data_IF_717474737248
#
_entry.id   IF_717474737248
#
_cell.length_a   1.000
_cell.length_b   1.000
_cell.length_c   1.000
_cell.angle_alpha   90.00
_cell.angle_beta   90.00
_cell.angle_gamma   90.00
#
_symmetry.space_group_name_H-M   'P 1'
#
loop_
_entity.id
_entity.type
_entity.pdbx_description
1 polymer ?
#
# COMPACT_ATOMS: atom_id res chain seq x y z
N UNK A 1 37.59 -0.34 40.83
CA UNK A 1 36.80 -0.31 39.73
C UNK A 1 37.83 -0.44 38.50
N UNK A 2 36.89 -1.28 37.24
CA UNK A 2 37.90 -1.66 36.07
C UNK A 2 37.57 -0.82 35.40
N UNK A 3 39.03 -0.85 34.26
CA UNK A 3 39.06 0.36 33.35
C UNK A 3 38.57 0.04 32.24
N UNK A 4 37.66 1.15 31.73
CA UNK A 4 36.78 0.89 30.30
C UNK A 4 37.48 0.08 29.17
N UNK A 5 38.56 0.42 29.11
CA UNK A 5 39.57 -0.44 28.00
C UNK A 5 39.50 -1.89 28.13
N UNK A 6 39.85 -2.20 29.17
CA UNK A 6 40.08 -3.50 29.89
C UNK A 6 38.35 -4.11 30.03
N UNK A 7 37.25 -3.51 30.47
CA UNK A 7 36.34 -4.16 29.75
C UNK A 7 35.57 -4.10 28.29
N UNK A 8 36.43 -3.32 27.75
CA UNK A 8 35.90 -3.37 26.23
C UNK A 8 36.27 -5.09 25.52
N UNK A 9 37.63 -4.53 25.78
CA UNK A 9 38.59 -6.01 25.60
C UNK A 9 38.05 -7.58 25.70
N UNK A 10 37.35 -7.35 27.15
CA UNK A 10 36.52 -8.76 27.64
C UNK A 10 35.17 -9.00 26.92
N UNK A 11 34.48 -7.80 26.53
CA UNK A 11 33.28 -7.75 25.26
C UNK A 11 33.83 -8.38 24.39
N UNK A 12 34.53 -7.73 23.72
CA UNK A 12 34.68 -8.09 22.25
C UNK A 12 35.62 -9.39 21.96
N UNK A 13 35.94 -9.98 23.40
CA UNK A 13 36.29 -11.82 23.68
C UNK A 13 34.83 -12.59 23.58
N UNK A 14 34.10 -12.04 24.07
CA UNK A 14 32.77 -12.83 24.55
C UNK A 14 32.05 -12.66 22.96
N UNK A 15 32.18 -11.29 22.53
CA UNK A 15 31.54 -11.39 21.53
C UNK A 15 32.08 -12.65 20.46
N UNK A 16 33.22 -12.74 20.04
CA UNK A 16 33.82 -13.72 19.59
C UNK A 16 33.60 -14.75 19.39
N UNK A 17 33.10 -15.69 20.84
CA UNK A 17 32.47 -17.14 21.35
C UNK A 17 31.35 -16.75 20.51
N UNK A 18 30.35 -15.62 21.22
CA UNK A 18 28.70 -15.75 20.44
C UNK A 18 28.44 -15.88 19.20
N UNK A 19 29.63 -15.17 18.16
CA UNK A 19 29.41 -15.41 16.40
C UNK A 19 29.87 -16.86 16.29
N UNK A 20 30.49 -17.01 16.75
CA UNK A 20 31.85 -18.93 16.80
C UNK A 20 29.79 -19.84 16.95
N UNK A 21 29.54 -19.99 18.13
CA UNK A 21 28.28 -20.84 18.86
C UNK A 21 27.33 -20.12 17.86
N UNK A 22 26.97 -18.72 17.11
CA UNK A 22 25.94 -18.84 16.73
C UNK A 22 25.88 -19.43 15.18
N UNK A 23 27.31 -19.44 14.16
CA UNK A 23 27.54 -19.86 13.07
C UNK A 23 27.31 -21.61 13.22
N UNK A 24 27.93 -22.24 14.40
CA UNK A 24 27.72 -23.55 14.59
C UNK A 24 26.37 -23.81 15.00
N UNK A 25 25.53 -23.01 15.63
CA UNK A 25 24.25 -23.34 15.49
C UNK A 25 23.26 -23.29 14.43
N UNK A 26 23.80 -22.17 13.37
CA UNK A 26 22.96 -22.24 11.87
C UNK A 26 23.66 -23.79 10.99
N UNK A 27 24.57 -24.24 11.05
CA UNK A 27 25.13 -25.28 11.02
C UNK A 27 24.08 -26.30 11.12
N UNK A 28 23.95 -26.29 12.58
CA UNK A 28 23.26 -27.32 12.77
C UNK A 28 21.45 -27.60 12.36
N UNK A 29 21.14 -26.36 12.21
CA UNK A 29 19.85 -25.69 12.03
C UNK A 29 19.55 -25.99 10.03
N UNK A 30 20.73 -25.87 9.30
CA UNK A 30 20.47 -26.25 7.87
C UNK A 30 20.53 -28.00 8.12
N UNK A 31 20.97 -28.47 8.90
CA UNK A 31 20.82 -30.01 8.71
C UNK A 31 19.17 -30.70 9.52
N UNK A 32 18.92 -29.47 10.39
CA UNK A 32 17.14 -29.58 10.73
C UNK A 32 16.17 -29.66 9.60
N UNK A 33 16.68 -28.32 8.75
CA UNK A 33 15.80 -28.31 7.22
C UNK A 33 15.93 -29.05 6.97
N UNK A 34 17.39 -29.61 6.10
CA UNK A 34 17.41 -30.95 5.29
C UNK A 34 16.30 -31.94 6.19
N UNK A 35 16.54 -32.25 6.79
CA UNK A 35 15.58 -33.12 7.94
C UNK A 35 13.80 -33.25 7.13
N UNK A 36 13.63 -31.58 7.61
CA UNK A 36 12.46 -31.25 7.28
C UNK A 36 12.63 -31.58 6.15
N UNK A 37 12.35 -31.25 5.40
CA UNK A 37 12.23 -31.26 3.74
C UNK A 37 12.21 -32.95 3.45
N UNK A 38 13.15 -33.47 3.67
CA UNK A 38 12.97 -34.74 3.19
C UNK A 38 11.59 -35.90 4.10
N UNK A 39 11.22 -35.29 5.22
CA UNK A 39 10.13 -35.97 5.82
C UNK A 39 8.65 -35.14 5.82
N UNK A 40 8.83 -34.19 5.23
CA UNK A 40 7.48 -33.16 4.91
C UNK A 40 6.83 -32.08 6.44
N UNK A 41 8.21 -32.21 6.90
CA UNK A 41 7.37 -31.59 8.35
C UNK A 41 7.51 -30.08 7.99
N UNK A 42 6.58 -29.51 9.25
CA UNK A 42 6.61 -27.98 9.20
C UNK A 42 7.88 -27.37 9.38
N UNK A 43 8.39 -26.06 8.75
CA UNK A 43 9.32 -25.05 9.71
C UNK A 43 9.19 -24.49 11.55
N UNK A 44 7.92 -24.23 10.81
CA UNK A 44 7.26 -23.55 11.93
C UNK A 44 6.98 -24.19 13.08
N UNK A 45 7.41 -24.87 14.40
CA UNK A 45 6.59 -25.32 15.46
C UNK A 45 6.81 -24.50 17.12
N UNK A 46 5.65 -24.21 16.82
CA UNK A 46 5.80 -23.42 18.00
C UNK A 46 5.45 -23.53 19.36
N UNK A 47 5.15 -24.97 19.99
CA UNK A 47 5.01 -25.77 21.13
C UNK A 47 6.77 -26.29 20.79
N UNK A 48 7.37 -26.81 20.47
CA UNK A 48 8.72 -26.86 20.10
C UNK A 48 9.80 -25.47 20.60
N UNK A 49 9.27 -24.39 20.04
CA UNK A 49 10.43 -23.00 19.94
C UNK A 49 9.65 -22.29 21.68
N UNK A 50 8.39 -22.56 21.71
CA UNK A 50 8.26 -22.27 23.63
C UNK A 50 8.65 -22.71 24.47
N UNK A 51 8.72 -24.42 24.29
CA UNK A 51 9.43 -25.15 24.91
C UNK A 51 10.82 -24.87 25.33
N UNK A 52 11.80 -24.62 24.04
CA UNK A 52 13.04 -23.81 23.97
C UNK A 52 13.46 -22.73 24.75
N UNK A 53 12.26 -21.90 24.43
CA UNK A 53 12.50 -20.23 25.04
C UNK A 53 11.96 -20.28 26.63
N UNK A 54 11.36 -21.43 27.62
CA UNK A 54 11.61 -21.85 28.93
C UNK A 54 12.70 -22.08 29.28
N UNK A 55 12.99 -23.11 28.53
CA UNK A 55 13.95 -24.13 29.05
C UNK A 55 15.64 -23.02 29.02
N UNK A 56 15.59 -21.80 28.17
CA UNK A 56 16.97 -21.04 28.12
C UNK A 56 16.58 -19.83 29.38
N UNK A 57 15.78 -19.59 29.11
CA UNK A 57 14.97 -18.45 30.53
C UNK A 57 15.18 -18.55 31.63
N UNK A 58 14.89 -20.60 32.04
CA UNK A 58 15.50 -21.14 33.32
C UNK A 58 16.84 -21.24 33.51
N UNK A 59 18.02 -20.73 32.76
CA UNK A 59 19.76 -20.69 32.68
C UNK A 59 19.96 -19.19 33.25
N UNK A 60 18.82 -18.15 33.24
CA UNK A 60 19.28 -17.33 33.77
C UNK A 60 18.95 -16.85 35.62
N UNK A 61 19.35 -15.96 35.87
CA UNK A 61 19.78 -15.72 37.24
C UNK A 61 19.02 -14.09 37.53
N UNK A 62 18.63 -13.67 37.09
CA UNK A 62 17.36 -12.36 37.21
C UNK A 62 16.42 -12.20 36.39
N UNK A 63 15.29 -11.35 36.45
CA UNK A 63 14.56 -11.17 35.18
C UNK A 63 15.20 -10.36 33.90
N UNK A 64 15.54 -9.70 34.03
CA UNK A 64 16.08 -8.57 33.41
C UNK A 64 17.28 -9.18 32.03
N UNK A 65 18.25 -10.48 32.57
CA UNK A 65 18.60 -11.23 31.49
C UNK A 65 17.67 -12.57 31.35
N UNK A 66 16.50 -12.99 32.23
CA UNK A 66 15.67 -13.65 31.76
C UNK A 66 14.86 -13.31 30.54
N UNK A 67 14.35 -11.71 30.58
CA UNK A 67 13.78 -11.39 29.14
C UNK A 67 14.79 -10.80 28.58
N UNK A 68 15.87 -10.76 28.46
CA UNK A 68 16.89 -10.21 27.63
C UNK A 68 17.17 -11.56 26.52
N UNK A 69 17.12 -12.94 27.49
CA UNK A 69 17.68 -14.24 26.80
C UNK A 69 16.17 -14.56 25.68
N UNK A 70 15.04 -14.59 26.17
CA UNK A 70 14.24 -14.55 25.56
C UNK A 70 14.23 -13.67 24.15
N UNK A 71 14.38 -13.07 24.37
CA UNK A 71 14.36 -11.78 22.85
C UNK A 71 15.29 -12.27 21.71
N UNK A 72 16.85 -12.51 22.59
CA UNK A 72 17.33 -12.71 21.68
C UNK A 72 17.36 -14.35 21.32
N UNK A 73 16.64 -15.30 21.65
CA UNK A 73 16.51 -16.74 21.12
C UNK A 73 15.32 -16.38 20.43
N UNK A 74 14.27 -15.54 20.80
CA UNK A 74 13.92 -15.61 19.86
C UNK A 74 13.79 -15.14 17.94
N UNK A 75 14.96 -14.21 18.41
CA UNK A 75 15.52 -13.43 17.23
C UNK A 75 16.61 -14.59 16.38
N UNK A 76 17.14 -15.87 16.87
CA UNK A 76 18.04 -16.49 16.65
C UNK A 76 16.96 -17.85 16.12
N UNK A 77 15.96 -18.06 16.41
CA UNK A 77 15.07 -19.03 15.64
C UNK A 77 14.44 -18.27 15.07
N UNK A 78 14.03 -17.19 14.75
CA UNK A 78 13.59 -16.61 13.48
C UNK A 78 14.31 -16.33 12.65
N UNK A 79 15.96 -16.40 12.69
CA UNK A 79 16.78 -16.22 12.17
C UNK A 79 16.86 -18.00 11.40
N UNK A 80 16.99 -18.88 12.22
CA UNK A 80 17.07 -20.52 11.90
C UNK A 80 15.75 -20.66 10.78
N UNK A 81 14.89 -20.46 11.04
CA UNK A 81 13.59 -20.30 10.03
C UNK A 81 13.65 -19.57 8.68
N UNK A 82 14.22 -18.43 8.76
CA UNK A 82 14.56 -17.70 7.40
C UNK A 82 15.46 -18.49 6.49
N UNK A 83 16.64 -19.06 7.15
CA UNK A 83 17.75 -19.73 6.44
C UNK A 83 16.93 -21.40 6.03
N UNK A 84 15.75 -21.91 7.13
CA UNK A 84 15.32 -23.11 6.37
C UNK A 84 14.11 -22.61 5.13
N UNK A 85 13.45 -21.83 5.28
CA UNK A 85 12.10 -21.29 4.32
C UNK A 85 13.09 -21.00 2.73
N UNK A 86 14.56 -20.28 3.12
CA UNK A 86 15.51 -20.13 2.01
C UNK A 86 15.72 -21.73 1.42
N UNK A 87 16.31 -22.37 1.70
CA UNK A 87 17.00 -23.65 1.39
C UNK A 87 15.53 -24.83 0.79
N UNK A 88 13.97 -24.53 1.69
CA UNK A 88 13.33 -25.12 1.00
C UNK A 88 13.01 -24.43 -0.38
N UNK A 89 12.97 -23.33 -1.02
CA UNK A 89 12.62 -22.47 -2.05
C UNK A 89 13.60 -22.84 -3.51
N UNK A 90 14.38 -23.20 -2.56
CA UNK A 90 15.99 -23.46 -4.09
C UNK A 90 15.50 -24.77 -4.07
N UNK A 91 14.67 -25.95 -3.41
CA UNK A 91 14.32 -27.11 -3.51
C UNK A 91 13.03 -27.07 -4.17
N UNK A 92 12.22 -26.40 -3.65
CA UNK A 92 10.34 -25.92 -3.95
C UNK A 92 10.50 -25.09 -5.02
N UNK A 93 10.20 -25.22 -6.58
CA UNK A 93 9.56 -24.25 -7.31
C UNK A 93 8.06 -24.43 -7.08
N UNK A 94 7.75 -23.63 -5.64
CA UNK A 94 6.13 -23.19 -5.48
C UNK A 94 5.84 -21.76 -6.39
N UNK A 95 5.51 -22.21 -7.31
CA UNK A 95 4.59 -20.89 -7.97
C UNK A 95 3.77 -20.78 -7.41
N UNK A 96 4.02 -19.19 -7.19
CA UNK A 96 2.88 -18.11 -7.00
C UNK A 96 1.59 -17.91 -7.70
N UNK A 97 0.27 -17.99 -7.27
CA UNK A 97 -1.00 -18.30 -8.40
C UNK A 97 -0.72 -16.83 -8.97
N UNK A 98 0.00 -16.30 -9.42
CA UNK A 98 0.64 -14.73 -10.47
C UNK A 98 1.16 -15.63 -11.90
N UNK A 99 0.82 -14.51 -13.33
CA UNK A 99 1.46 -15.21 -14.50
C UNK A 99 2.28 -13.74 -14.77
N UNK A 100 3.19 -13.63 -14.70
CA UNK A 100 4.23 -12.82 -15.68
C UNK A 100 4.14 -12.11 -16.78
N UNK A 101 3.71 -11.41 -17.21
CA UNK A 101 3.61 -11.03 -18.38
C UNK A 101 4.72 -9.79 -18.99
N UNK A 102 5.28 -10.14 -20.44
CA UNK A 102 6.26 -9.20 -20.88
C UNK A 102 5.28 -7.49 -20.64
N UNK A 103 4.45 -7.43 -20.43
CA UNK A 103 3.75 -6.01 -20.59
C UNK A 103 2.29 -5.75 -20.32
N UNK A 104 1.55 -4.95 -19.44
CA UNK A 104 0.50 -4.45 -19.34
C UNK A 104 -0.25 -4.58 -20.82
N UNK A 105 -1.34 -5.15 -21.17
CA UNK A 105 -2.27 -5.07 -22.29
C UNK A 105 -3.20 -3.90 -21.82
N UNK A 106 -2.79 -2.26 -22.83
CA UNK A 106 -3.48 -1.04 -22.67
C UNK A 106 -4.13 -1.13 -23.77
N UNK A 107 -3.98 -1.84 -25.20
CA UNK A 107 -4.60 -1.41 -25.94
C UNK A 107 -5.76 -2.31 -26.35
N UNK A 108 -7.09 -1.69 -26.76
CA UNK A 108 -8.38 -2.55 -26.79
C UNK A 108 -8.89 -2.87 -25.76
N UNK A 109 -8.22 -2.23 -24.42
CA UNK A 109 -9.17 -2.54 -23.09
C UNK A 109 -9.97 -2.00 -22.20
N UNK A 110 -11.15 -1.99 -21.96
CA UNK A 110 -12.36 -1.27 -21.10
C UNK A 110 -12.05 -1.44 -19.96
N UNK A 111 -11.84 0.30 -19.47
CA UNK A 111 -11.35 0.70 -18.34
C UNK A 111 -12.85 1.59 -17.43
N UNK A 112 -12.97 1.04 -16.28
CA UNK A 112 -14.12 1.60 -15.17
C UNK A 112 -13.34 2.31 -14.07
N UNK A 113 -13.45 3.59 -13.67
CA UNK A 113 -13.42 4.30 -13.34
C UNK A 113 -14.70 4.65 -11.88
N UNK A 114 -14.97 5.21 -11.07
CA UNK A 114 -15.72 6.09 -10.51
C UNK A 114 -15.66 7.19 -10.56
N UNK A 115 -16.77 8.26 -10.03
CA UNK A 115 -17.28 9.44 -10.52
C UNK A 115 -17.95 9.99 -11.53
N UNK A 116 -17.27 10.86 -12.03
CA UNK A 116 -18.30 11.75 -13.25
C UNK A 116 -17.23 11.70 -14.06
N UNK A 117 -17.09 12.41 -15.52
CA UNK A 117 -16.26 13.04 -16.39
C UNK A 117 -15.90 14.44 -15.36
N UNK A 118 -14.44 14.94 -16.21
CA UNK A 118 -13.95 15.52 -15.87
C UNK A 118 -13.13 15.78 -14.12
N UNK A 119 -13.55 14.33 -13.54
CA UNK A 119 -12.97 13.82 -12.11
C UNK A 119 -11.34 13.25 -12.19
N UNK A 120 -10.72 13.61 -11.50
CA UNK A 120 -9.12 13.22 -11.37
C UNK A 120 -9.30 11.64 -11.51
N UNK A 121 -10.15 10.72 -11.44
CA UNK A 121 -9.88 9.39 -11.39
C UNK A 121 -9.60 9.05 -12.98
N UNK A 122 -10.60 10.11 -13.43
CA UNK A 122 -10.70 9.98 -15.18
C UNK A 122 -9.37 10.55 -15.30
N UNK A 123 -8.87 11.71 -15.25
CA UNK A 123 -7.28 12.42 -15.47
C UNK A 123 -6.18 11.19 -15.06
N UNK A 124 -6.59 10.32 -14.19
CA UNK A 124 -5.45 9.35 -14.08
C UNK A 124 -5.48 7.79 -14.70
N UNK A 125 -6.78 7.87 -15.00
CA UNK A 125 -7.11 6.66 -16.20
C UNK A 125 -6.72 7.39 -17.19
N UNK A 126 -6.68 8.02 -17.99
CA UNK A 126 -6.11 8.74 -19.09
C UNK A 126 -4.75 8.95 -19.31
N UNK A 127 -3.87 9.34 -18.10
CA UNK A 127 -2.40 9.45 -18.03
C UNK A 127 -2.09 7.81 -18.07
N UNK A 128 -2.53 7.23 -17.72
CA UNK A 128 -1.95 5.71 -17.22
C UNK A 128 -2.43 4.63 -18.51
N UNK A 129 -3.05 5.24 -19.08
CA UNK A 129 -4.27 4.37 -20.32
C UNK A 129 -3.85 5.17 -21.87
N UNK A 130 -4.42 6.49 -21.86
CA UNK A 130 -3.90 7.27 -23.14
C UNK A 130 -6.04 8.15 -22.92
N UNK A 131 -6.21 8.98 -23.61
CA UNK A 131 -7.63 9.41 -23.63
C UNK A 131 -8.28 8.85 -24.82
N UNK A 132 -7.99 7.59 -25.82
CA UNK A 132 -8.96 6.74 -26.63
C UNK A 132 -9.14 5.76 -25.84
N UNK A 133 -8.50 5.01 -24.99
CA UNK A 133 -9.17 3.62 -24.32
C UNK A 133 -10.96 4.15 -24.12
N UNK A 134 -11.15 2.21 -24.60
CA UNK A 134 -12.92 2.83 -24.43
C UNK A 134 -12.76 2.29 -22.38
N UNK A 135 -13.93 3.42 -22.25
CA UNK A 135 -13.77 3.60 -20.42
C UNK A 135 -15.38 3.59 -20.40
N UNK A 136 -16.40 3.74 -19.05
CA UNK A 136 -16.83 3.99 -18.56
C UNK A 136 -16.74 4.12 -16.95
N UNK A 137 -17.58 5.37 -16.17
CA UNK A 137 -17.90 5.66 -15.22
C UNK A 137 -19.03 5.19 -14.41
N UNK A 138 -18.59 4.99 -13.38
CA UNK A 138 -19.90 4.53 -11.86
C UNK A 138 -19.95 5.23 -10.96
N UNK A 139 -21.02 5.23 -10.10
CA UNK A 139 -21.06 5.98 -9.22
C UNK A 139 -20.64 5.79 -7.81
N UNK A 140 -20.22 4.52 -7.60
CA UNK A 140 -19.15 4.10 -6.39
C UNK A 140 -17.84 2.90 -6.27
N UNK A 141 -17.16 3.10 -5.35
CA UNK A 141 -16.13 2.50 -5.50
C UNK A 141 -16.22 1.01 -5.77
N UNK A 142 -17.26 0.35 -4.88
CA UNK A 142 -17.52 -0.86 -4.89
C UNK A 142 -18.38 -1.68 -6.71
N UNK A 143 -19.04 -0.43 -7.01
CA UNK A 143 -19.43 -0.80 -8.00
C UNK A 143 -18.32 -0.80 -9.79
N UNK A 144 -17.32 -0.06 -9.31
CA UNK A 144 -16.10 -0.22 -10.02
C UNK A 144 -15.46 -1.70 -10.37
N UNK A 145 -15.42 -2.11 -8.76
CA UNK A 145 -14.85 -3.67 -8.46
C UNK A 145 -15.86 -4.90 -9.02
N UNK A 146 -16.81 -4.37 -8.90
CA UNK A 146 -17.75 -5.35 -9.27
C UNK A 146 -17.97 -5.24 -10.81
N UNK A 147 -17.75 -4.07 -11.34
CA UNK A 147 -17.51 -4.50 -12.93
C UNK A 147 -16.65 -4.81 -13.27
N UNK A 148 -15.48 -4.90 -12.58
CA UNK A 148 -13.97 -6.00 -12.82
C UNK A 148 -14.16 -7.52 -12.30
N UNK A 149 -14.74 -8.13 -11.66
CA UNK A 149 -15.23 -9.11 -10.91
C UNK A 149 -16.18 -9.48 -12.51
N UNK A 150 -16.93 -9.22 -12.53
CA UNK A 150 -17.84 -9.81 -13.30
C UNK A 150 -17.34 -9.49 -15.08
N UNK A 151 -16.38 -9.05 -15.07
CA UNK A 151 -15.68 -8.89 -16.44
C UNK A 151 -16.30 -7.76 -17.44
N UNK A 152 -17.17 -6.49 -16.92
CA UNK A 152 -17.30 -5.69 -17.50
C UNK A 152 -16.74 -4.90 -17.90
N UNK A 153 -15.09 -4.99 -17.51
CA UNK A 153 -13.98 -4.29 -17.82
C UNK A 153 -12.90 -5.25 -17.18
N UNK A 154 -11.87 -4.52 -17.96
CA UNK A 154 -10.38 -5.19 -17.81
C UNK A 154 -10.03 -4.54 -16.67
N UNK A 155 -9.92 -3.11 -16.41
CA UNK A 155 -9.06 -2.39 -15.43
C UNK A 155 -10.06 -1.81 -14.43
N UNK A 156 -9.96 -1.53 -13.19
CA UNK A 156 -10.21 -0.29 -12.24
C UNK A 156 -9.31 0.77 -12.28
N UNK A 157 -9.71 1.74 -11.64
CA UNK A 157 -8.87 2.84 -11.32
C UNK A 157 -9.58 3.28 -10.32
N UNK A 158 -8.63 3.13 -8.82
CA UNK A 158 -8.78 3.68 -7.47
C UNK A 158 -7.88 4.40 -7.01
N UNK A 159 -8.79 6.09 -6.12
CA UNK A 159 -7.59 6.91 -5.31
C UNK A 159 -7.07 5.88 -4.12
N UNK A 160 -6.20 5.99 -3.62
CA UNK A 160 -5.51 5.04 -2.47
C UNK A 160 -5.01 6.23 -1.19
N UNK A 161 -4.94 6.94 -1.95
CA UNK A 161 -4.34 8.39 -0.54
C UNK A 161 -4.15 9.35 -1.47
N UNK A 162 -4.38 10.41 -0.56
CA UNK A 162 -3.95 11.80 -0.99
C UNK A 162 -2.90 12.34 -0.18
N UNK A 163 -1.82 13.09 -0.61
CA UNK A 163 -0.75 13.75 0.27
C UNK A 163 -1.38 14.82 1.17
N UNK A 164 -2.54 15.64 1.58
CA UNK A 164 -2.98 16.46 2.17
C UNK A 164 -4.13 15.82 2.55
N UNK A 165 -4.97 14.94 2.51
CA UNK A 165 -6.25 14.18 2.88
C UNK A 165 -6.43 12.54 3.64
N UNK A 166 -4.68 12.24 3.55
CA UNK A 166 -4.85 10.99 4.11
C UNK A 166 -5.08 10.10 3.08
N UNK A 167 -5.19 8.74 3.86
CA UNK A 167 -5.69 7.66 3.13
C UNK A 167 -7.11 7.61 2.52
N UNK A 168 -7.81 6.86 1.42
CA UNK A 168 -8.95 6.22 0.75
C UNK A 168 -9.05 4.88 1.80
N UNK A 169 -9.99 5.29 2.88
CA UNK A 169 -10.39 4.05 3.44
C UNK A 169 -11.51 3.06 3.08
N UNK A 170 -11.92 3.15 1.90
CA UNK A 170 -12.80 2.27 1.65
C UNK A 170 -12.30 1.73 0.82
N UNK A 171 -11.28 1.96 -0.47
CA UNK A 171 -10.54 1.54 -1.19
C UNK A 171 -10.06 0.26 -0.54
N UNK A 172 -9.14 0.55 0.22
CA UNK A 172 -7.99 -0.66 1.23
C UNK A 172 -9.06 -1.20 2.00
N UNK A 173 -10.54 -1.13 2.38
CA UNK A 173 -11.32 -2.40 2.48
C UNK A 173 -11.45 -2.98 1.42
N UNK A 174 -12.27 -2.71 0.23
CA UNK A 174 -12.29 -3.24 -1.07
C UNK A 174 -11.14 -4.29 -1.40
N UNK A 175 -9.88 -3.98 -1.48
CA UNK A 175 -8.76 -4.56 -1.98
C UNK A 175 -8.78 -5.79 -0.77
N UNK A 176 -8.76 -5.41 -0.03
CA UNK A 176 -8.93 -6.92 1.34
C UNK A 176 -10.29 -7.85 0.83
N UNK A 177 -11.62 -7.87 0.63
CA UNK A 177 -12.52 -7.95 -0.11
C UNK A 177 -12.93 -8.79 -1.35
N UNK A 178 -12.23 -8.59 -2.38
CA UNK A 178 -12.35 -8.77 -3.67
C UNK A 178 -11.11 -9.37 -4.21
N UNK A 179 -10.73 -10.44 -4.84
CA UNK A 179 -9.95 -11.45 -5.54
C UNK A 179 -9.23 -10.48 -6.51
N UNK A 180 -9.16 -9.15 -6.73
CA UNK A 180 -8.40 -8.02 -7.71
C UNK A 180 -6.72 -8.18 -7.16
N UNK A 181 -6.28 -7.49 -8.30
CA UNK A 181 -4.94 -7.64 -8.04
C UNK A 181 -4.35 -6.43 -8.76
N UNK A 182 -3.76 -5.38 -7.94
CA UNK A 182 -2.84 -4.28 -8.38
C UNK A 182 -1.50 -4.95 -9.31
N UNK A 183 -1.68 -3.75 -10.63
CA UNK A 183 -0.76 -3.88 -11.61
C UNK A 183 -0.21 -2.73 -12.30
N UNK A 184 -0.59 -1.32 -11.43
CA UNK A 184 -0.34 -0.17 -11.62
C UNK A 184 -0.77 0.79 -10.37
N UNK A 185 0.41 1.37 -10.70
CA UNK A 185 0.11 3.05 -10.04
C UNK A 185 0.18 4.36 -10.67
N UNK A 186 -0.53 5.15 -10.68
CA UNK A 186 -0.60 6.71 -10.87
C UNK A 186 -0.31 7.49 -10.44
N UNK A 187 0.22 8.59 -10.02
CA UNK A 187 0.63 9.23 -9.36
C UNK A 187 0.07 10.69 -10.05
N UNK A 188 -0.77 11.62 -9.39
CA UNK A 188 -1.17 13.31 -9.90
C UNK A 188 -1.60 13.99 -9.17
N UNK A 189 -0.05 15.20 -9.96
CA UNK A 189 -0.43 16.44 -9.02
C UNK A 189 -1.82 16.92 -8.91
N UNK A 190 -2.30 17.47 -7.98
CA UNK A 190 -3.75 17.84 -8.05
C UNK A 190 -4.04 19.35 -7.81
N UNK A 191 -4.27 20.05 -9.41
CA UNK A 191 -4.43 21.13 -9.20
C UNK A 191 -5.32 21.73 -9.80
N UNK A 192 -6.21 22.52 -8.49
CA UNK A 192 -7.81 23.18 -8.81
C UNK A 192 -7.36 24.47 -9.49
N UNK A 193 -8.64 24.31 -10.37
CA UNK A 193 -8.61 26.04 -11.07
C UNK A 193 -10.01 26.60 -10.92
N UNK A 194 -9.75 27.96 -10.69
CA UNK A 194 -11.83 28.24 -10.97
C UNK A 194 -12.13 28.52 -12.23
N UNK A 195 -12.89 27.77 -12.37
CA UNK A 195 -13.46 27.21 -13.55
C UNK A 195 -15.31 28.22 -13.37
N UNK A 196 -15.80 29.07 -14.81
CA UNK A 196 -16.20 30.19 -15.07
C UNK A 196 -17.25 29.65 -16.54
N UNK A 197 -18.31 30.25 -16.69
CA UNK A 197 -18.83 30.40 -17.95
C UNK A 197 -17.92 30.89 -19.05
N UNK A 198 -18.18 30.58 -20.06
CA UNK A 198 -17.31 31.23 -21.21
C UNK A 198 -16.81 32.93 -21.31
N UNK A 199 -18.24 33.17 -21.19
CA UNK A 199 -18.21 34.77 -20.70
C UNK A 199 -17.89 35.45 -19.75
N UNK A 200 -17.45 34.44 -18.99
CA UNK A 200 -17.37 35.04 -17.17
C UNK A 200 -15.97 35.71 -17.08
N UNK A 201 -15.55 36.65 -16.46
CA UNK A 201 -14.87 37.46 -15.47
C UNK A 201 -14.78 37.50 -14.01
N UNK A 202 -13.52 37.13 -13.57
CA UNK A 202 -13.31 37.09 -12.07
C UNK A 202 -14.10 38.17 -10.93
N UNK A 203 -14.68 39.40 -11.67
CA UNK A 203 -15.45 40.47 -11.07
C UNK A 203 -16.69 40.13 -11.39
N UNK A 204 -17.20 39.55 -11.83
CA UNK A 204 -18.74 38.83 -12.71
C UNK A 204 -19.00 37.14 -10.77
N UNK A 205 -18.03 36.80 -10.68
CA UNK A 205 -18.13 35.87 -9.71
C UNK A 205 -18.61 36.46 -7.99
N UNK A 206 -19.51 35.45 -7.61
CA UNK A 206 -20.43 36.10 -6.52
C UNK A 206 -20.38 34.54 -5.77
N UNK A 207 -20.82 33.21 -6.28
CA UNK A 207 -20.75 32.00 -5.94
C UNK A 207 -19.74 31.13 -6.11
N UNK A 208 -19.08 30.20 -5.21
CA UNK A 208 -18.42 29.14 -5.60
C UNK A 208 -18.86 27.78 -5.09
N UNK A 209 -18.67 27.35 -5.88
CA UNK A 209 -19.50 25.54 -5.91
C UNK A 209 -18.11 24.62 -5.75
N UNK A 210 -17.90 23.71 -4.86
CA UNK A 210 -17.03 22.33 -4.99
C UNK A 210 -17.34 21.22 -4.07
N UNK A 211 -16.44 20.60 -3.86
CA UNK A 211 -16.05 19.61 -2.43
C UNK A 211 -15.84 20.03 -1.22
N UNK A 212 -16.09 19.95 0.28
CA UNK A 212 -15.91 20.50 1.38
C UNK A 212 -14.02 20.40 1.52
N UNK A 213 -13.51 19.37 0.39
CA UNK A 213 -11.96 19.68 0.67
C UNK A 213 -11.09 20.51 -0.38
N UNK A 214 -12.31 20.75 -1.32
CA UNK A 214 -11.13 21.45 -2.30
C UNK A 214 -11.78 22.65 -2.19
N UNK A 215 -13.17 22.83 -1.55
CA UNK A 215 -12.82 24.87 -0.47
C UNK A 215 -11.73 24.86 0.42
N UNK A 216 -11.65 23.59 1.28
CA UNK A 216 -10.87 24.07 2.30
C UNK A 216 -9.15 23.87 1.95
N UNK A 217 -9.01 23.11 0.39
CA UNK A 217 -7.74 23.27 0.04
C UNK A 217 -7.33 24.74 -0.62
N UNK A 218 -8.37 25.02 -1.15
CA UNK A 218 -8.60 26.59 -1.58
C UNK A 218 -8.63 28.02 -1.18
N UNK A 219 -8.76 27.66 0.62
CA UNK A 219 -9.23 28.77 1.90
C UNK A 219 -8.34 29.84 1.61
N UNK A 220 -6.94 29.77 1.39
CA UNK A 220 -6.39 30.88 1.12
C UNK A 220 -6.51 31.64 0.22
N UNK A 221 -6.82 31.23 -1.27
CA UNK A 221 -7.51 31.86 -2.35
C UNK A 221 -9.06 32.41 -1.91
N UNK A 222 -10.08 31.80 -1.84
CA UNK A 222 -11.20 32.60 -0.94
C UNK A 222 -11.12 33.22 -0.36
N UNK A 223 -10.50 33.61 1.13
CA UNK A 223 -10.23 34.15 1.64
C UNK A 223 -9.71 35.69 1.21
N UNK A 224 -9.22 35.50 0.13
CA UNK A 224 -8.65 36.86 -0.75
C UNK A 224 -10.28 37.69 -1.02
N UNK A 225 -11.43 36.78 -1.69
CA UNK A 225 -12.20 36.57 -1.98
C UNK A 225 -13.34 36.64 -1.09
N UNK A 226 -13.65 37.34 -0.09
CA UNK A 226 -14.55 37.54 1.44
C UNK A 226 -15.97 37.56 0.88
N UNK A 227 -16.19 38.11 0.14
CA UNK A 227 -17.57 38.45 -0.81
C UNK A 227 -18.15 37.69 -1.78
N UNK A 228 -17.31 36.05 -1.79
CA UNK A 228 -18.32 35.33 -2.25
C UNK A 228 -18.62 34.30 -1.63
N UNK A 229 -19.91 34.01 -2.02
CA UNK A 229 -20.39 32.22 -1.29
C UNK A 229 -19.59 31.23 -1.84
N UNK A 230 -19.64 30.72 -0.38
CA UNK A 230 -18.77 29.57 -0.64
C UNK A 230 -20.28 28.18 -0.54
N UNK A 231 -20.13 27.40 -1.33
CA UNK A 231 -21.58 26.16 -1.91
C UNK A 231 -20.52 24.83 -1.86
N UNK A 232 -21.33 24.23 -1.10
CA UNK A 232 -20.79 22.44 -1.18
C UNK A 232 -21.39 21.78 -2.39
N UNK A 233 -20.48 20.81 -2.63
CA UNK A 233 -21.15 19.84 -3.71
C UNK A 233 -20.52 18.57 -3.71
N UNK A 234 -21.19 17.90 -4.11
CA UNK A 234 -20.67 16.38 -3.75
C UNK A 234 -19.56 15.83 -4.12
N UNK A 235 -19.06 16.38 -4.84
CA UNK A 235 -17.53 16.20 -5.42
C UNK A 235 -17.31 17.77 -6.64
N UNK A 236 -16.06 17.75 -7.57
CA UNK A 236 -15.62 18.22 -7.40
C UNK A 236 -16.08 18.38 -9.34
N UNK A 237 -15.94 17.84 -9.77
CA UNK A 237 -16.54 17.78 -11.13
C UNK A 237 -18.27 17.58 -11.82
N UNK A 238 -19.10 17.54 -10.38
CA UNK A 238 -20.41 17.96 -10.54
C UNK A 238 -20.68 19.23 -10.09
N UNK A 239 -19.36 19.82 -9.36
CA UNK A 239 -20.05 21.29 -9.53
C UNK A 239 -19.59 22.04 -10.61
N UNK A 240 -18.72 21.28 -11.30
CA UNK A 240 -18.11 21.98 -12.44
C UNK A 240 -19.02 21.84 -13.95
N UNK A 241 -19.63 20.03 -13.64
CA UNK A 241 -21.18 20.55 -14.20
C UNK A 241 -22.36 21.08 -14.34
N UNK A 242 -22.56 21.62 -12.86
CA UNK A 242 -23.63 22.19 -12.50
C UNK A 242 -23.75 23.94 -12.94
N UNK A 243 -22.23 24.43 -12.78
CA UNK A 243 -22.12 25.66 -13.14
C UNK A 243 -22.74 25.78 -15.31
N UNK A 244 -21.79 24.54 -15.67
CA UNK A 244 -22.38 24.50 -17.15
C UNK A 244 -23.34 24.40 -17.61
N UNK A 245 -24.52 23.90 -16.74
CA UNK A 245 -25.53 23.66 -16.82
C UNK A 245 -26.41 24.82 -16.58
N UNK A 246 -26.03 25.28 -16.01
CA UNK A 246 -26.74 26.88 -15.47
C UNK A 246 -26.56 27.77 -15.88
N UNK A 247 -25.16 28.09 -16.20
CA UNK A 247 -24.95 28.80 -17.30
C UNK A 247 -24.70 30.44 -16.60
N UNK A 248 -24.75 30.72 -15.45
CA UNK A 248 -24.91 31.90 -14.74
C UNK A 248 -23.35 31.92 -14.27
N UNK A 249 -23.29 33.20 -15.28
CA UNK A 249 -21.79 33.72 -15.12
C UNK A 249 -21.06 34.34 -13.80
N UNK A 250 -22.35 34.45 -12.66
CA UNK A 250 -22.31 34.75 -11.61
C UNK A 250 -21.29 33.70 -10.49
N UNK A 251 -21.80 32.85 -11.35
CA UNK A 251 -21.17 31.09 -10.40
C UNK A 251 -19.44 30.44 -11.09
N UNK A 252 -18.96 30.15 -10.02
CA UNK A 252 -17.83 29.37 -10.51
C UNK A 252 -17.89 28.10 -9.61
N UNK A 253 -17.07 27.12 -10.74
CA UNK A 253 -16.54 25.60 -9.67
C UNK A 253 -14.91 25.56 -9.40
N UNK A 254 -14.71 25.36 -8.34
CA UNK A 254 -13.40 25.04 -8.31
C UNK A 254 -13.16 22.96 -8.76
N UNK A 255 -12.74 23.08 -9.98
CA UNK A 255 -12.28 21.43 -9.92
C UNK A 255 -10.92 21.86 -10.68
N UNK A 256 -11.06 20.37 -11.36
CA UNK A 256 -9.50 20.22 -12.27
C UNK A 256 -9.92 20.93 -13.70
N UNK A 257 -8.59 21.26 -14.16
CA UNK A 257 -8.49 22.01 -15.62
C UNK A 257 -9.25 20.73 -17.01
N UNK A 258 -9.09 19.86 -16.63
CA UNK A 258 -9.94 18.85 -17.48
C UNK A 258 -11.14 18.67 -17.13
N UNK A 259 -11.97 19.43 -16.05
CA UNK A 259 -13.51 19.39 -16.00
C UNK A 259 -14.01 20.83 -16.66
N UNK A 260 -12.71 21.82 -17.28
CA UNK A 260 -13.11 22.50 -17.76
C UNK A 260 -13.34 22.17 -19.60
N UNK A 261 -12.14 21.59 -19.70
CA UNK A 261 -12.68 21.35 -21.14
C UNK A 261 -13.62 19.98 -21.33
N UNK A 262 -14.24 19.75 -20.40
CA UNK A 262 -15.08 18.18 -20.74
C UNK A 262 -16.69 19.07 -20.57
N UNK A 263 -17.10 19.87 -19.35
CA UNK A 263 -18.08 20.66 -19.93
C UNK A 263 -18.09 22.14 -20.64
N UNK A 264 -17.17 22.25 -21.12
CA UNK A 264 -17.17 23.81 -22.06
C UNK A 264 -16.70 24.98 -21.26
N UNK A 265 -16.40 24.95 -20.31
CA UNK A 265 -15.94 26.02 -18.83
C UNK A 265 -14.63 26.43 -19.59
N UNK A 266 -14.71 28.17 -19.12
CA UNK A 266 -13.46 28.79 -19.21
C UNK A 266 -12.51 28.45 -18.00
N UNK A 267 -11.31 28.53 -17.84
CA UNK A 267 -10.11 28.81 -16.95
C UNK A 267 -10.04 30.17 -16.23
N UNK A 268 -10.50 30.41 -15.27
CA UNK A 268 -10.89 31.92 -14.96
C UNK A 268 -8.79 31.90 -14.37
N UNK A 269 -8.89 31.33 -13.34
CA UNK A 269 -7.60 31.15 -12.68
C UNK A 269 -7.03 29.38 -12.59
N UNK A 270 -5.65 29.16 -12.60
CA UNK A 270 -5.29 27.98 -12.38
C UNK A 270 -4.43 28.07 -10.91
N UNK A 271 -4.17 27.05 -10.50
CA UNK A 271 -3.42 26.70 -9.39
C UNK A 271 -4.10 27.32 -7.98
N UNK A 272 -4.97 27.47 -7.45
CA UNK A 272 -5.70 28.28 -6.73
C UNK A 272 -5.97 27.59 -5.51
N UNK A 273 -5.16 26.55 -5.45
CA UNK A 273 -4.82 25.22 -3.76
C UNK A 273 -3.55 25.81 -4.09
N UNK A 274 -2.98 26.78 -2.74
CA UNK A 274 -1.26 27.36 -2.49
C UNK A 274 -0.14 26.27 -2.04
N UNK A 275 -0.51 24.55 -2.35
CA UNK A 275 -0.14 23.41 -1.85
C UNK A 275 0.43 22.82 -3.14
N UNK A 276 1.84 23.14 -3.47
CA UNK A 276 2.27 22.69 -4.64
C UNK A 276 2.94 21.19 -4.53
N UNK A 277 2.12 20.67 -3.08
CA UNK A 277 3.04 19.49 -2.85
C UNK A 277 1.46 18.36 -3.07
N UNK A 278 0.48 18.71 -3.12
CA UNK A 278 -0.75 18.11 -3.34
C UNK A 278 -0.92 16.86 -4.47
N UNK A 279 -0.63 15.70 -3.58
CA UNK A 279 -0.88 14.62 -4.93
C UNK A 279 -1.61 13.61 -4.60
N UNK A 280 -2.11 12.65 -5.68
CA UNK A 280 -3.17 11.58 -5.30
C UNK A 280 -2.74 10.57 -5.99
N UNK A 281 -2.44 9.37 -5.24
CA UNK A 281 -1.71 8.07 -5.71
C UNK A 281 -2.86 7.42 -6.01
N UNK A 282 -3.43 7.10 -7.13
CA UNK A 282 -4.12 5.98 -7.92
C UNK A 282 -3.69 4.52 -8.38
N UNK A 283 -4.43 3.54 -8.19
CA UNK A 283 -4.21 2.15 -8.51
C UNK A 283 -4.80 1.72 -9.88
N UNK A 284 -3.93 0.56 -10.72
CA UNK A 284 -4.67 0.07 -11.52
C UNK A 284 -5.12 -0.98 -10.90
N UNK A 285 -6.13 -1.39 -11.06
CA UNK A 285 -6.27 -3.17 -10.48
C UNK A 285 -7.11 -3.71 -11.28
N UNK A 286 -6.60 -4.91 -11.34
CA UNK A 286 -7.58 -6.11 -12.48
C UNK A 286 -8.02 -7.64 -11.81
N UNK A 287 -8.87 -8.41 -12.26
CA UNK A 287 -9.37 -9.41 -11.85
C UNK A 287 -8.27 -10.45 -12.42
N UNK A 288 -7.06 -10.40 -13.00
CA UNK A 288 -6.26 -11.51 -13.28
C UNK A 288 -5.24 -11.34 -12.09
N UNK A 289 -4.52 -12.14 -11.69
CA UNK A 289 -3.12 -12.67 -11.07
C UNK A 289 -2.05 -12.31 -11.84
N UNK A 290 -1.86 -11.13 -12.28
CA UNK A 290 -0.99 -10.71 -13.56
C UNK A 290 -0.21 -9.86 -12.87
N UNK A 291 1.61 -9.86 -13.33
CA UNK A 291 2.52 -9.17 -13.25
C UNK A 291 3.38 -8.13 -14.11
N UNK A 292 3.52 -7.35 -14.71
CA UNK A 292 4.94 -7.06 -14.97
C UNK A 292 6.34 -7.70 -14.79
N UNK A 293 7.07 -8.24 -15.99
CA UNK A 293 7.96 -8.69 -15.76
C UNK A 293 8.98 -7.47 -15.23
N UNK A 294 8.78 -6.32 -15.37
CA UNK A 294 9.72 -4.81 -14.82
C UNK A 294 9.02 -5.23 -13.89
N UNK A 295 7.88 -5.12 -13.13
CA UNK A 295 7.27 -4.69 -12.07
C UNK A 295 8.45 -4.64 -10.44
N UNK A 296 8.08 -3.39 -9.84
CA UNK A 296 9.16 -3.23 -9.11
C UNK A 296 8.74 -3.32 -7.38
N UNK A 297 7.37 -3.24 -7.15
CA UNK A 297 6.65 -3.07 -5.86
C UNK A 297 5.76 -3.90 -5.77
N UNK A 298 5.95 -4.94 -4.40
CA UNK A 298 4.77 -5.89 -4.39
C UNK A 298 3.92 -5.03 -3.11
N UNK A 299 2.59 -4.91 -3.44
CA UNK A 299 1.69 -5.00 -2.42
C UNK A 299 0.99 -6.39 -1.38
N UNK A 300 0.88 -6.49 0.16
CA UNK A 300 0.43 -7.23 0.47
C UNK A 300 -0.24 -6.77 1.63
N UNK A 301 -1.62 -7.69 1.96
CA UNK A 301 -2.39 -7.30 3.15
C UNK A 301 -1.81 -8.76 3.90
N UNK A 302 -2.01 -8.58 5.35
CA UNK A 302 -2.01 -9.51 6.27
C UNK A 302 -2.37 -9.14 7.69
N UNK A 303 -2.31 -10.24 8.20
CA UNK A 303 -2.69 -10.01 9.95
C UNK A 303 -2.17 -10.75 11.08
N UNK A 304 -2.18 -10.31 12.09
CA UNK A 304 -1.10 -11.10 13.11
C UNK A 304 -1.85 -11.66 14.38
N UNK A 305 -1.61 -11.86 15.05
CA UNK A 305 -2.00 -12.10 16.57
C UNK A 305 -1.77 -10.72 17.18
N UNK A 306 -2.55 -10.00 18.10
CA UNK A 306 -2.63 -9.11 18.65
C UNK A 306 -1.49 -9.10 20.42
N UNK A 307 -0.59 -9.84 19.91
CA UNK A 307 0.94 -10.13 20.92
C UNK A 307 1.80 -9.17 20.64
N UNK A 308 2.98 -9.04 21.53
CA UNK A 308 4.49 -8.50 21.35
C UNK A 308 5.06 -9.14 20.46
N UNK A 309 5.83 -8.75 19.81
CA UNK A 309 6.61 -8.56 18.68
C UNK A 309 5.94 -9.37 17.52
N UNK A 310 4.57 -9.52 17.88
CA UNK A 310 4.41 -10.39 16.15
C UNK A 310 4.67 -9.18 14.80
N UNK A 311 4.17 -8.35 15.15
CA UNK A 311 4.27 -7.13 13.72
C UNK A 311 5.80 -7.22 13.44
N UNK A 312 6.54 -7.68 14.55
CA UNK A 312 8.35 -7.25 14.39
C UNK A 312 8.87 -8.59 13.81
N UNK A 313 8.35 -9.86 14.47
CA UNK A 313 8.30 -11.43 13.58
C UNK A 313 8.01 -10.66 12.40
N UNK A 314 6.95 -10.49 11.49
CA UNK A 314 6.64 -10.46 9.86
C UNK A 314 7.29 -9.58 9.37
N UNK A 315 7.34 -8.23 10.21
CA UNK A 315 8.44 -7.23 9.23
C UNK A 315 10.37 -7.60 9.25
N UNK A 316 10.11 -8.77 10.16
CA UNK A 316 12.21 -8.91 10.09
C UNK A 316 12.26 -9.66 8.70
N UNK A 317 11.05 -10.45 8.07
CA UNK A 317 11.31 -11.22 6.94
C UNK A 317 11.75 -10.15 5.94
N UNK A 318 11.19 -8.64 5.95
CA UNK A 318 12.04 -7.96 4.63
C UNK A 318 13.13 -7.69 4.90
N UNK A 319 13.93 -6.99 6.05
CA UNK A 319 15.03 -7.21 6.75
C UNK A 319 16.05 -8.11 6.26
N UNK A 320 15.93 -9.76 6.37
CA UNK A 320 16.56 -10.33 6.13
C UNK A 320 16.86 -10.78 4.67
N UNK A 321 15.63 -10.78 3.63
CA UNK A 321 15.94 -10.82 2.72
C UNK A 321 16.34 -9.28 2.33
N UNK A 322 17.09 -8.31 2.87
CA UNK A 322 17.29 -7.65 1.93
C UNK A 322 16.12 -6.55 1.09
N UNK A 323 14.72 -6.56 1.76
CA UNK A 323 13.57 -5.92 1.02
C UNK A 323 13.62 -4.58 1.66
N UNK A 324 13.36 -3.71 0.78
CA UNK A 324 13.11 -2.04 1.02
C UNK A 324 11.20 -2.11 1.30
N UNK A 325 10.81 -1.39 2.55
CA UNK A 325 9.46 -1.55 2.57
C UNK A 325 9.26 -0.17 2.49
N UNK A 326 8.29 0.49 1.81
CA UNK A 326 8.34 1.56 0.99
C UNK A 326 6.44 2.33 2.14
N UNK A 327 6.11 1.09 2.25
CA UNK A 327 4.57 1.98 3.19
C UNK A 327 4.18 0.88 3.92
N UNK A 328 3.77 1.33 5.34
CA UNK A 328 2.75 0.58 6.06
C UNK A 328 2.30 0.91 6.83
N UNK A 329 0.70 0.63 6.37
CA UNK A 329 -0.99 1.17 7.32
C UNK A 329 -1.56 0.16 8.02
N UNK A 330 -1.99 0.30 9.06
CA UNK A 330 -3.12 -0.69 10.03
C UNK A 330 -4.44 -0.04 9.69
N UNK A 331 -5.17 -1.11 9.47
CA UNK A 331 -6.82 -0.64 9.28
C UNK A 331 -7.30 -1.75 10.40
N UNK A 332 -7.87 -0.59 11.51
CA UNK A 332 -8.81 -2.32 12.57
C UNK A 332 -10.04 -3.03 11.43
N UNK A 333 -9.73 -4.18 11.73
CA UNK A 333 -10.88 -5.42 11.34
C UNK A 333 -12.06 -5.36 11.88
N UNK A 334 -13.51 -4.52 10.92
CA UNK A 334 -14.48 -4.66 11.54
C UNK A 334 -15.08 -6.19 12.35
N UNK A 335 -15.61 -5.81 13.66
CA UNK A 335 -16.53 -6.35 14.71
C UNK A 335 -14.73 -7.29 15.26
N UNK A 336 -13.97 -7.00 15.47
CA UNK A 336 -12.94 -7.84 15.93
C UNK A 336 -11.93 -6.46 16.60
N UNK A 337 -12.12 -6.49 17.77
CA UNK A 337 -11.53 -5.44 18.95
C UNK A 337 -10.11 -5.52 18.70
N UNK A 338 -9.21 -4.81 18.50
CA UNK A 338 -7.89 -4.54 18.64
C UNK A 338 -7.39 -5.44 17.54
N UNK A 339 -7.36 -5.87 16.83
CA UNK A 339 -6.89 -7.07 15.62
C UNK A 339 -6.96 -5.65 14.49
N UNK A 340 -6.44 -5.89 13.25
CA UNK A 340 -5.76 -4.60 12.50
C UNK A 340 -5.09 -5.77 11.09
N UNK A 341 -5.93 -5.22 10.05
CA UNK A 341 -5.18 -5.49 8.76
C UNK A 341 -4.16 -5.06 8.50
N UNK A 342 -2.74 -5.06 8.04
CA UNK A 342 -1.32 -4.53 7.40
C UNK A 342 -1.00 -4.53 6.44
N UNK A 343 -1.49 -3.15 5.52
CA UNK A 343 -1.15 -3.29 4.25
C UNK A 343 0.51 -2.82 4.28
N UNK A 344 1.06 -3.23 3.23
CA UNK A 344 2.74 -3.21 3.12
C UNK A 344 2.86 -3.04 1.66
N UNK A 345 3.43 -2.03 1.23
CA UNK A 345 4.34 -1.82 -0.17
C UNK A 345 5.78 -1.95 0.31
N UNK A 346 6.77 -2.89 -1.03
CA UNK A 346 8.15 -3.20 -0.25
C UNK A 346 8.15 -3.43 -2.06
N UNK A 347 9.83 -3.00 -2.01
CA UNK A 347 10.22 -2.73 -3.56
C UNK A 347 10.92 -4.51 -3.72
N UNK A 348 10.75 -4.69 -5.03
CA UNK A 348 11.01 -6.01 -5.61
C UNK A 348 9.70 -6.59 -6.65
N UNK A 349 10.27 -8.16 -6.86
CA UNK A 349 9.35 -8.66 -8.06
C UNK A 349 9.06 -9.93 -7.20
N UNK A 350 8.24 -10.84 -7.74
CA UNK A 350 7.27 -11.74 -6.90
C UNK A 350 7.99 -12.61 -7.95
N UNK A 351 9.26 -12.54 -9.18
CA UNK A 351 9.94 -13.73 -9.67
C UNK A 351 11.40 -13.75 -8.87
N UNK A 352 11.43 -12.80 -7.92
CA UNK A 352 12.75 -12.92 -7.18
C UNK A 352 12.88 -13.53 -6.26
N UNK A 353 13.88 -14.22 -5.74
CA UNK A 353 14.34 -15.15 -5.04
C UNK A 353 13.95 -14.74 -3.22
N UNK A 354 14.48 -13.40 -3.32
CA UNK A 354 14.35 -12.34 -1.87
C UNK A 354 12.66 -12.83 -1.67
N UNK A 355 11.92 -12.02 -2.74
CA UNK A 355 10.70 -11.83 -2.58
C UNK A 355 9.80 -13.14 -1.81
N UNK A 356 9.88 -14.20 -3.00
CA UNK A 356 9.19 -15.19 -2.33
C UNK A 356 9.61 -16.09 -1.53
N UNK A 357 11.02 -15.49 -0.59
CA UNK A 357 11.45 -16.42 0.32
C UNK A 357 10.61 -15.69 1.48
N UNK A 358 10.78 -14.27 1.37
CA UNK A 358 9.68 -13.19 2.46
C UNK A 358 8.30 -13.77 2.30
N UNK A 359 7.88 -14.09 1.31
CA UNK A 359 6.14 -13.93 1.33
C UNK A 359 6.19 -15.66 2.03
N UNK A 360 6.87 -16.45 1.74
CA UNK A 360 6.75 -17.98 2.64
C UNK A 360 6.73 -17.38 4.04
N UNK A 361 8.06 -16.75 4.09
CA UNK A 361 8.04 -16.72 5.54
C UNK A 361 6.38 -15.77 6.22
N UNK A 362 6.29 -15.04 5.74
CA UNK A 362 5.39 -14.36 6.41
C UNK A 362 3.82 -15.29 6.16
N UNK A 363 3.63 -15.85 4.93
CA UNK A 363 2.56 -16.87 5.23
C UNK A 363 2.52 -18.17 6.21
N UNK A 364 3.61 -18.41 6.55
CA UNK A 364 3.83 -19.05 7.63
C UNK A 364 3.51 -18.56 9.42
N UNK A 365 3.79 -17.45 9.29
CA UNK A 365 3.99 -16.57 10.81
C UNK A 365 2.45 -16.07 11.11
N UNK A 366 2.34 -15.40 9.70
CA UNK A 366 0.37 -14.18 9.89
C UNK A 366 -0.26 -15.44 10.06
N UNK A 367 -1.34 -14.83 10.67
CA UNK A 367 -2.71 -15.60 10.48
C UNK A 367 -3.56 -15.95 8.78
N UNK A 368 -3.25 -14.40 8.47
CA UNK A 368 -3.49 -14.78 6.94
C UNK A 368 -2.41 -13.74 6.02
N UNK A 369 -2.19 -13.84 4.80
CA UNK A 369 -1.73 -13.11 3.54
C UNK A 369 -2.28 -13.24 2.30
N UNK A 370 -2.27 -12.33 2.02
CA UNK A 370 -3.33 -12.05 0.84
C UNK A 370 -2.11 -11.36 -0.14
N UNK A 371 -1.55 -11.22 -1.49
CA UNK A 371 -0.65 -11.04 -2.30
C UNK A 371 -1.75 -9.98 -3.44
N UNK A 372 -1.47 -8.69 -2.89
CA UNK A 372 -2.30 -7.27 -3.51
C UNK A 372 -2.02 -7.10 -4.90
N UNK A 373 -0.94 -7.78 -4.93
CA UNK A 373 -0.28 -7.40 -6.51
C UNK A 373 1.07 -6.69 -6.30
N UNK A 374 1.74 -6.94 -8.18
CA UNK A 374 3.06 -6.09 -8.15
C UNK A 374 3.05 -5.71 -9.36
N UNK A 375 3.92 -4.17 -9.03
CA UNK A 375 3.70 -3.30 -9.88
C UNK A 375 4.74 -1.85 -10.47
#
# INVERSE_FOLDING_TARGET
MRDLKELRVEIDRIDRQMVALFEERMGISREVAEYKVATGKKILDKEREQQKLEAVKALTHNDFNSHGVEELFKQIMAMSRKLQYRMMEEKALGRLPFVMVDKLEKEKVRVVYQGVEGAYTQQAMFAFFGEQVDHFHVERWRDAMDAIAEGMADYAVLPIENSTAGIVNDNYDLLGEYDNYIVGEQILSIQHALLGTPDAEISDIRTVYSHVQGLMQCAAYLDEHRDWTKKEALNTAVAARKVAEEGDKTQAAIASPLAAKQYGLKVLEEGINRSGNNSTRFLIVTNQPIFSKDAKKVSICFEVTHESGCLYNVLSHFIYNNLNLCRIESRPIPDRNWEYHFFVDFEGNLNDSAVKNALRGIREEALNLKILGNY
#
